data_IF_298273369860
#
_entry.id   IF_298273369860
#
_cell.length_a   1.000
_cell.length_b   1.000
_cell.length_c   1.000
_cell.angle_alpha   90.00
_cell.angle_beta   90.00
_cell.angle_gamma   90.00
#
_symmetry.space_group_name_H-M   'P 1'
#
loop_
_entity.id
_entity.type
_entity.pdbx_description
1 polymer ?
#
# COMPACT_ATOMS: atom_id res chain seq x y z
N UNK A 1 76.39 -8.12 44.94
CA UNK A 1 75.42 -7.45 44.26
C UNK A 1 73.84 -8.56 44.37
N UNK A 2 73.00 -8.03 44.98
CA UNK A 2 72.22 -8.90 45.36
C UNK A 2 70.93 -9.48 44.44
N UNK A 3 70.53 -11.15 44.67
CA UNK A 3 69.69 -12.03 43.88
C UNK A 3 68.20 -11.01 44.07
N UNK A 4 68.07 -10.49 45.21
CA UNK A 4 66.77 -10.18 45.50
C UNK A 4 66.52 -8.35 44.32
N UNK A 5 67.14 -8.19 44.35
CA UNK A 5 67.01 -6.82 42.91
C UNK A 5 66.37 -7.43 42.16
N UNK A 6 66.26 -8.79 41.48
CA UNK A 6 65.97 -9.14 39.99
C UNK A 6 64.92 -10.02 40.28
N UNK A 7 63.96 -10.25 41.74
CA UNK A 7 63.34 -10.72 41.91
C UNK A 7 61.76 -9.73 41.69
N UNK A 8 62.08 -8.28 42.43
CA UNK A 8 61.39 -7.19 42.56
C UNK A 8 60.86 -6.72 41.04
N UNK A 9 62.00 -6.79 40.43
CA UNK A 9 61.56 -6.05 38.84
C UNK A 9 60.82 -6.62 38.60
N UNK A 10 61.18 -8.67 38.18
CA UNK A 10 60.46 -9.21 37.27
C UNK A 10 58.84 -8.89 38.33
N UNK A 11 58.67 -9.34 39.08
CA UNK A 11 57.55 -8.77 39.93
C UNK A 11 56.50 -8.03 39.58
N UNK A 12 56.98 -6.49 39.41
CA UNK A 12 56.65 -5.15 38.59
C UNK A 12 56.12 -5.41 37.21
N UNK A 13 57.33 -6.20 36.72
CA UNK A 13 56.76 -6.80 35.32
C UNK A 13 55.44 -7.55 34.87
N UNK A 14 55.34 -7.98 35.76
CA UNK A 14 54.38 -9.41 36.14
C UNK A 14 53.36 -8.23 36.35
N UNK A 15 52.99 -7.43 37.28
CA UNK A 15 52.04 -6.83 37.79
C UNK A 15 51.76 -5.80 36.51
N UNK A 16 52.21 -5.00 35.80
CA UNK A 16 52.12 -4.51 34.82
C UNK A 16 51.43 -5.05 33.69
N UNK A 17 52.03 -6.06 33.12
CA UNK A 17 51.45 -7.28 32.43
C UNK A 17 50.51 -7.44 32.49
N UNK A 18 50.11 -7.89 33.73
CA UNK A 18 48.44 -8.50 34.56
C UNK A 18 47.54 -7.59 34.05
N UNK A 19 47.83 -5.80 34.54
CA UNK A 19 47.14 -4.93 33.84
C UNK A 19 46.56 -4.39 32.72
N UNK A 20 48.10 -4.64 32.15
CA UNK A 20 47.51 -4.48 30.45
C UNK A 20 46.39 -5.60 29.80
N UNK A 21 46.87 -6.98 30.28
CA UNK A 21 46.44 -7.87 30.05
C UNK A 21 44.95 -7.82 30.35
N UNK A 22 44.50 -7.50 31.23
CA UNK A 22 43.03 -6.93 32.21
C UNK A 22 42.28 -5.96 31.20
N UNK A 23 43.09 -4.94 30.93
CA UNK A 23 42.86 -3.68 30.10
C UNK A 23 42.43 -4.27 28.98
N UNK A 24 43.50 -4.95 28.35
CA UNK A 24 42.91 -5.47 26.86
C UNK A 24 41.90 -6.46 26.84
N UNK A 25 41.65 -7.25 27.67
CA UNK A 25 40.35 -8.25 27.92
C UNK A 25 39.66 -7.65 28.00
N UNK A 26 38.67 -6.60 29.06
CA UNK A 26 38.17 -5.83 29.42
C UNK A 26 37.54 -5.00 27.97
N UNK A 27 38.22 -4.24 26.80
CA UNK A 27 37.95 -3.48 25.89
C UNK A 27 37.55 -4.73 24.83
N UNK A 28 38.27 -5.90 24.88
CA UNK A 28 37.39 -7.25 23.98
C UNK A 28 36.29 -7.32 24.37
N UNK A 29 36.06 -7.50 25.72
CA UNK A 29 34.51 -8.16 25.95
C UNK A 29 33.33 -7.01 25.92
N UNK A 30 33.77 -5.43 26.12
CA UNK A 30 32.61 -4.55 25.71
C UNK A 30 32.80 -4.51 23.91
N UNK A 31 33.92 -4.64 23.38
CA UNK A 31 33.55 -4.76 21.56
C UNK A 31 32.64 -5.53 21.36
N UNK A 32 32.91 -7.06 21.66
CA UNK A 32 32.28 -8.06 21.94
C UNK A 32 30.51 -7.97 22.43
N UNK A 33 30.29 -6.85 23.60
CA UNK A 33 29.06 -6.96 23.56
C UNK A 33 28.12 -5.90 22.81
N UNK A 34 29.18 -4.59 22.40
CA UNK A 34 28.36 -3.60 21.47
C UNK A 34 28.00 -4.76 20.74
N UNK A 35 28.97 -5.21 19.98
CA UNK A 35 28.83 -5.92 18.70
C UNK A 35 26.81 -6.80 18.72
N UNK A 36 27.07 -7.95 19.18
CA UNK A 36 26.07 -8.72 20.14
C UNK A 36 24.61 -7.72 20.09
N UNK A 37 24.91 -6.61 20.69
CA UNK A 37 23.48 -5.56 20.80
C UNK A 37 23.07 -5.87 19.53
N UNK A 38 24.44 -5.04 18.91
CA UNK A 38 23.74 -4.78 17.30
C UNK A 38 23.48 -5.19 16.15
N UNK A 39 23.73 -6.66 16.39
CA UNK A 39 23.19 -7.98 15.32
C UNK A 39 21.73 -8.12 16.10
N UNK A 40 21.51 -8.00 17.59
CA UNK A 40 20.23 -7.91 17.85
C UNK A 40 18.79 -7.45 17.48
N UNK A 41 19.27 -5.91 17.11
CA UNK A 41 19.13 -4.70 17.13
C UNK A 41 18.54 -4.86 15.78
N UNK A 42 19.54 -5.06 14.62
CA UNK A 42 19.38 -5.57 13.07
C UNK A 42 18.55 -6.75 12.77
N UNK A 43 18.47 -7.32 13.47
CA UNK A 43 17.20 -8.29 13.79
C UNK A 43 16.25 -8.19 13.94
N UNK A 44 16.11 -7.57 15.14
CA UNK A 44 14.56 -7.04 15.57
C UNK A 44 13.72 -6.15 14.47
N UNK A 45 13.89 -5.15 13.85
CA UNK A 45 14.04 -3.90 13.14
C UNK A 45 13.78 -5.08 11.41
N UNK A 46 14.60 -5.84 10.76
CA UNK A 46 14.14 -6.52 9.93
C UNK A 46 13.31 -7.28 10.49
N UNK A 47 12.79 -8.06 11.37
CA UNK A 47 11.76 -8.84 11.22
C UNK A 47 10.39 -7.55 11.28
N UNK A 48 10.39 -6.31 12.27
CA UNK A 48 9.81 -5.54 12.34
C UNK A 48 9.54 -4.82 10.75
N UNK A 49 10.03 -4.43 9.73
CA UNK A 49 10.04 -4.08 8.63
C UNK A 49 8.88 -4.99 7.52
N UNK A 50 9.87 -6.15 7.83
CA UNK A 50 9.68 -7.32 6.95
C UNK A 50 7.94 -7.57 7.62
N UNK A 51 7.48 -7.43 8.81
CA UNK A 51 6.15 -7.94 9.25
C UNK A 51 5.13 -6.24 8.89
N UNK A 52 5.63 -5.48 9.32
CA UNK A 52 4.63 -4.01 8.30
C UNK A 52 4.78 -4.31 6.81
N UNK A 53 6.16 -4.71 6.00
CA UNK A 53 5.87 -4.59 4.58
C UNK A 53 4.67 -5.85 4.23
N UNK A 54 4.19 -6.66 4.76
CA UNK A 54 3.59 -8.25 4.94
C UNK A 54 2.31 -8.24 4.88
N UNK A 55 1.98 -7.00 6.30
CA UNK A 55 0.68 -6.06 6.11
C UNK A 55 -0.38 -5.59 6.01
N UNK A 56 0.78 -4.46 5.29
CA UNK A 56 0.39 -3.42 4.07
C UNK A 56 0.25 -3.91 2.79
N UNK A 57 0.36 -5.37 2.38
CA UNK A 57 0.07 -6.28 1.02
C UNK A 57 -0.78 -6.79 1.30
N UNK A 58 -1.20 -7.73 2.27
CA UNK A 58 -1.90 -8.69 2.77
C UNK A 58 -3.35 -8.51 2.29
N UNK A 59 -4.17 -9.07 1.70
CA UNK A 59 -5.54 -8.96 1.12
C UNK A 59 -6.38 -8.68 2.34
N UNK A 60 -6.53 -8.68 3.58
CA UNK A 60 -6.86 -8.38 4.44
C UNK A 60 -6.70 -6.93 5.00
N UNK A 61 -5.78 -6.17 4.50
CA UNK A 61 -5.26 -4.74 4.93
C UNK A 61 -6.63 -3.90 4.26
N UNK A 62 -6.76 -2.69 5.18
CA UNK A 62 -7.20 -1.97 4.70
C UNK A 62 -6.94 -0.45 3.55
N UNK A 63 -5.22 -1.31 3.35
CA UNK A 63 -4.54 0.03 2.33
C UNK A 63 -4.68 -1.39 0.95
N UNK A 64 -5.24 -2.21 0.72
CA UNK A 64 -5.30 -2.89 -0.23
C UNK A 64 -6.35 -3.20 -0.65
N UNK A 65 -6.37 -3.15 -2.43
CA UNK A 65 -7.57 -3.65 -3.27
C UNK A 65 -7.73 -5.33 -3.00
N UNK A 66 -6.67 -5.91 -3.14
CA UNK A 66 -6.37 -7.39 -2.96
C UNK A 66 -5.07 -7.54 -2.84
N UNK A 67 -4.68 -8.79 -2.16
CA UNK A 67 -3.14 -9.30 -1.85
C UNK A 67 -2.31 -8.90 -2.98
N UNK A 68 -1.32 -7.86 -2.91
CA UNK A 68 -0.41 -7.30 -3.76
C UNK A 68 -0.32 -6.31 -4.19
N UNK A 69 -1.93 -5.88 -4.32
CA UNK A 69 -2.34 -4.54 -4.75
C UNK A 69 -2.86 -3.48 -3.77
N UNK A 70 -1.90 -2.60 -3.85
CA UNK A 70 -2.74 -1.00 -3.03
C UNK A 70 -3.43 -0.37 -3.19
N UNK A 71 -4.27 -0.11 -2.85
CA UNK A 71 -5.49 0.97 -3.03
C UNK A 71 -4.42 2.38 -2.64
N UNK A 72 -4.82 3.40 -4.04
CA UNK A 72 -3.69 4.74 -4.27
C UNK A 72 -4.56 5.52 -2.75
N UNK A 73 -5.67 5.67 -2.78
CA UNK A 73 -5.89 6.84 -1.69
C UNK A 73 -6.25 5.93 -0.57
N UNK A 74 -6.27 4.34 -0.05
CA UNK A 74 -6.00 4.36 1.28
C UNK A 74 -5.05 4.40 1.42
N UNK A 75 -3.85 4.65 0.52
CA UNK A 75 -2.06 4.47 1.24
C UNK A 75 -1.80 5.87 1.73
N UNK A 76 -2.55 7.10 0.80
CA UNK A 76 -2.06 8.44 0.49
C UNK A 76 -2.73 8.88 2.10
N UNK A 77 -3.83 7.98 2.47
CA UNK A 77 -4.56 8.38 3.86
C UNK A 77 -3.76 7.72 4.99
N UNK A 78 -2.71 7.21 5.08
CA UNK A 78 -2.28 6.22 6.32
C UNK A 78 -1.82 7.44 6.91
N UNK A 79 -1.92 6.73 8.20
CA UNK A 79 -1.36 7.81 9.52
C UNK A 79 -0.09 6.92 10.27
N UNK A 80 0.15 7.74 10.83
CA UNK A 80 1.61 6.91 12.15
C UNK A 80 1.02 6.08 12.99
N UNK A 81 -0.28 6.21 13.14
CA UNK A 81 -1.00 5.15 14.17
C UNK A 81 -1.46 4.03 13.19
N UNK A 82 -1.79 4.22 12.35
CA UNK A 82 -2.09 3.12 11.51
C UNK A 82 -1.11 2.05 11.37
N UNK A 83 0.19 2.63 11.46
CA UNK A 83 1.31 1.39 11.20
C UNK A 83 1.68 0.67 12.30
N UNK A 84 0.96 1.55 13.96
CA UNK A 84 1.21 0.38 15.22
C UNK A 84 -0.08 -0.17 14.70
N UNK A 85 -1.42 -0.35 14.67
CA UNK A 85 -2.43 -1.31 14.38
C UNK A 85 -1.63 -2.49 13.55
N UNK A 86 -1.06 -1.80 12.20
CA UNK A 86 -0.82 -2.94 11.55
C UNK A 86 0.29 -3.68 11.87
N UNK A 87 1.37 -3.52 12.43
CA UNK A 87 2.31 -4.09 13.21
C UNK A 87 2.70 -3.78 14.66
N UNK A 88 1.96 -4.18 15.68
CA UNK A 88 2.58 -3.78 17.05
C UNK A 88 3.90 -3.46 17.24
N UNK A 89 4.89 -4.47 16.45
CA UNK A 89 6.14 -4.25 16.48
C UNK A 89 7.16 -2.97 16.26
N UNK A 90 6.20 -2.28 15.87
CA UNK A 90 7.32 -0.99 15.58
C UNK A 90 6.80 0.15 16.60
N UNK A 91 5.84 -0.05 17.02
CA UNK A 91 5.31 1.06 17.95
C UNK A 91 6.57 2.03 18.53
N UNK A 92 7.80 1.72 18.68
CA UNK A 92 8.37 2.25 19.40
C UNK A 92 10.02 2.37 18.82
N UNK A 93 10.07 2.71 17.46
CA UNK A 93 10.76 2.51 16.28
C UNK A 93 10.31 3.73 15.43
N UNK A 94 11.34 4.66 14.65
CA UNK A 94 11.20 5.20 13.38
C UNK A 94 10.87 4.18 12.68
N UNK A 95 9.99 4.92 11.87
CA UNK A 95 9.32 4.11 10.40
C UNK A 95 9.26 5.28 9.71
N UNK A 96 9.51 4.57 8.29
CA UNK A 96 9.77 5.57 6.89
C UNK A 96 8.57 4.35 6.14
N UNK A 97 7.66 4.47 5.35
CA UNK A 97 6.80 3.86 4.16
C UNK A 97 6.94 4.82 3.28
N UNK A 98 7.28 4.29 2.17
CA UNK A 98 7.55 5.05 0.79
C UNK A 98 7.21 3.92 -0.23
N UNK A 99 6.47 4.71 -1.49
CA UNK A 99 6.20 3.59 -2.87
C UNK A 99 6.63 4.78 -4.11
N UNK A 100 7.68 4.27 -4.75
CA UNK A 100 8.98 4.58 -5.25
C UNK A 100 9.38 5.47 -4.77
N UNK A 101 9.38 6.93 -5.45
CA UNK A 101 10.45 7.72 -4.57
C UNK A 101 9.70 8.29 -3.56
N UNK A 102 8.26 8.23 -3.47
CA UNK A 102 7.02 9.11 -2.39
C UNK A 102 7.31 8.81 -1.18
N UNK A 103 7.46 9.95 -0.04
CA UNK A 103 7.30 9.17 1.29
C UNK A 103 5.51 8.95 1.89
N UNK A 104 5.07 8.12 1.93
CA UNK A 104 3.37 8.11 1.96
C UNK A 104 3.44 8.52 3.38
N UNK A 105 4.14 7.64 4.38
CA UNK A 105 3.91 8.07 6.46
C UNK A 105 5.52 7.76 6.66
N UNK A 106 5.54 8.61 7.48
CA UNK A 106 6.84 8.65 8.26
C UNK A 106 6.43 8.34 9.87
N UNK A 107 7.11 8.24 10.94
CA UNK A 107 7.20 8.89 12.27
C UNK A 107 8.59 8.33 12.79
N UNK A 108 8.53 9.64 13.10
CA UNK A 108 10.45 9.91 13.69
C UNK A 108 11.03 10.49 12.45
N UNK A 109 12.02 9.91 12.74
CA UNK A 109 13.30 10.42 11.49
C UNK A 109 14.37 9.47 11.42
N UNK A 110 14.08 7.95 10.90
CA UNK A 110 14.73 6.77 10.37
C UNK A 110 16.13 7.46 9.58
N UNK A 111 17.25 7.34 10.40
CA UNK A 111 18.73 7.31 9.93
C UNK A 111 19.33 6.68 9.36
N UNK A 112 19.14 5.08 9.84
CA UNK A 112 19.54 3.94 9.73
C UNK A 112 18.47 2.76 9.46
N UNK A 113 18.62 1.60 10.28
CA UNK A 113 17.79 0.57 10.47
C UNK A 113 17.83 0.03 9.33
N UNK A 114 16.88 -1.52 9.36
CA UNK A 114 16.53 -2.26 8.07
C UNK A 114 15.60 -2.14 7.05
N UNK A 115 15.86 -2.16 6.02
CA UNK A 115 14.46 -1.70 4.93
C UNK A 115 14.48 -2.89 3.87
N UNK A 116 13.43 -3.00 4.08
CA UNK A 116 12.38 -4.10 2.99
C UNK A 116 11.99 -3.54 1.99
N UNK A 117 11.87 -4.26 0.67
CA UNK A 117 11.16 -3.88 -0.49
C UNK A 117 10.54 -4.75 -1.15
N UNK A 118 9.74 -4.58 -1.38
CA UNK A 118 8.65 -5.37 -2.57
C UNK A 118 8.35 -4.58 -3.49
N UNK A 119 7.72 -4.78 -4.71
CA UNK A 119 7.35 -5.12 -5.84
C UNK A 119 5.91 -5.14 -5.37
N UNK A 120 5.05 -3.73 -5.82
CA UNK A 120 3.35 -4.39 -5.66
C UNK A 120 3.11 -3.69 -7.07
N UNK A 121 1.42 -3.56 -6.92
CA UNK A 121 0.70 -2.29 -7.85
C UNK A 121 -0.09 -1.15 -6.72
N UNK A 122 -0.20 -0.24 -7.48
CA UNK A 122 -0.96 0.56 -6.90
C UNK A 122 -1.70 0.59 -8.20
N UNK A 123 -3.37 0.50 -7.62
CA UNK A 123 -4.49 0.44 -7.97
C UNK A 123 -5.40 2.38 -7.87
N UNK A 124 -5.66 2.75 -8.97
CA UNK A 124 -6.08 4.11 -8.70
C UNK A 124 -7.76 4.00 -9.81
N UNK A 125 -8.22 4.59 -9.02
CA UNK A 125 -9.37 4.69 -9.52
C UNK A 125 -10.08 6.39 -10.56
N UNK A 126 -9.91 5.87 -11.44
CA UNK A 126 -10.11 7.19 -12.31
C UNK A 126 -11.15 7.17 -12.85
N UNK A 127 -12.65 8.61 -12.81
CA UNK A 127 -13.11 9.17 -13.14
C UNK A 127 -13.39 9.40 -14.73
N UNK A 128 -13.96 8.66 -15.46
CA UNK A 128 -14.20 9.03 -16.84
C UNK A 128 -15.88 9.57 -17.02
N UNK A 129 -15.93 10.59 -17.84
CA UNK A 129 -17.62 11.09 -18.41
C UNK A 129 -17.18 11.17 -19.57
N UNK A 130 -19.01 10.48 -19.88
CA UNK A 130 -19.33 10.33 -21.35
C UNK A 130 -20.61 10.02 -21.75
N UNK A 131 -20.79 11.33 -22.49
CA UNK A 131 -22.58 11.35 -23.09
C UNK A 131 -22.09 10.61 -24.51
N UNK A 132 -23.49 10.46 -24.64
CA UNK A 132 -24.32 9.54 -25.76
C UNK A 132 -25.61 10.04 -25.96
N UNK A 133 -25.76 9.82 -27.08
CA UNK A 133 -27.21 10.30 -27.96
C UNK A 133 -27.20 8.40 -28.01
N UNK A 134 -28.32 8.11 -27.72
CA UNK A 134 -28.60 6.67 -27.94
C UNK A 134 -30.36 6.51 -28.28
N UNK A 135 -30.29 5.43 -29.33
CA UNK A 135 -31.71 5.04 -29.98
C UNK A 135 -31.97 3.79 -30.00
N UNK A 136 -32.66 3.21 -30.05
CA UNK A 136 -33.22 1.80 -29.84
C UNK A 136 -32.09 1.05 -30.55
N UNK A 137 -31.99 0.08 -29.52
CA UNK A 137 -30.55 -0.49 -29.70
C UNK A 137 -29.22 -0.51 -30.04
N UNK A 138 -29.15 0.89 -29.21
CA UNK A 138 -27.53 1.29 -29.09
C UNK A 138 -26.58 0.98 -27.79
N UNK A 139 -25.22 0.56 -28.40
CA UNK A 139 -24.82 -0.20 -27.19
C UNK A 139 -23.40 0.10 -26.94
N UNK A 140 -23.14 0.72 -25.87
CA UNK A 140 -21.64 1.58 -25.41
C UNK A 140 -21.20 0.62 -24.72
N UNK A 141 -20.02 0.73 -25.35
CA UNK A 141 -18.85 -0.67 -24.69
C UNK A 141 -17.72 0.61 -23.66
N UNK A 142 -17.93 0.04 -22.42
CA UNK A 142 -17.06 0.45 -21.51
C UNK A 142 -15.21 0.16 -21.48
N UNK A 143 -14.32 0.70 -21.11
CA UNK A 143 -12.83 0.07 -20.95
C UNK A 143 -13.34 -1.17 -19.50
N UNK A 144 -12.06 -2.42 -19.81
CA UNK A 144 -12.43 -3.02 -18.55
C UNK A 144 -12.02 -2.55 -17.40
N UNK A 145 -12.46 -3.47 -16.15
CA UNK A 145 -12.05 -2.80 -14.75
C UNK A 145 -12.50 -1.71 -14.58
N UNK A 146 -13.86 -1.50 -15.06
CA UNK A 146 -14.71 -0.55 -14.63
C UNK A 146 -15.43 -1.20 -13.23
N UNK A 147 -15.33 -0.84 -12.41
CA UNK A 147 -16.16 -1.56 -10.60
C UNK A 147 -17.71 -0.63 -10.69
N UNK A 148 -17.79 0.56 -11.42
CA UNK A 148 -19.58 1.18 -11.30
C UNK A 148 -19.19 2.01 -12.17
N UNK A 149 -20.47 2.27 -12.79
CA UNK A 149 -21.02 3.29 -13.40
C UNK A 149 -22.28 3.90 -12.95
N UNK A 150 -22.11 5.19 -12.77
CA UNK A 150 -23.06 6.11 -12.86
C UNK A 150 -24.10 6.21 -13.95
N UNK A 151 -24.83 6.05 -14.04
CA UNK A 151 -25.89 6.10 -15.15
C UNK A 151 -26.59 7.61 -15.23
N UNK A 152 -26.90 8.62 -15.89
CA UNK A 152 -27.77 9.93 -15.65
C UNK A 152 -28.79 9.66 -17.01
N UNK A 153 -29.69 9.35 -16.84
CA UNK A 153 -31.27 9.78 -18.37
C UNK A 153 -31.25 11.29 -18.45
N UNK A 154 -31.53 11.97 -19.26
CA UNK A 154 -32.07 12.80 -19.52
C UNK A 154 -33.12 12.90 -20.89
N UNK A 155 -34.18 12.19 -20.39
CA UNK A 155 -35.22 12.60 -21.93
C UNK A 155 -36.07 13.76 -22.32
N UNK A 156 -36.20 13.82 -23.37
CA UNK A 156 -36.93 14.89 -23.94
C UNK A 156 -38.45 14.05 -23.64
N UNK A 157 -39.68 14.68 -23.97
CA UNK A 157 -40.99 14.73 -23.29
C UNK A 157 -41.92 13.68 -24.16
N UNK A 158 -40.97 13.32 -25.46
CA UNK A 158 -41.76 12.26 -26.77
C UNK A 158 -40.33 11.36 -26.93
N UNK A 159 -39.37 10.80 -25.93
CA UNK A 159 -38.51 9.90 -25.65
C UNK A 159 -38.42 9.38 -24.19
N UNK A 160 -38.59 7.61 -24.03
CA UNK A 160 -38.60 6.79 -22.77
C UNK A 160 -37.01 6.03 -22.89
N UNK A 161 -36.67 6.29 -22.50
CA UNK A 161 -35.51 4.80 -21.83
C UNK A 161 -36.18 4.04 -20.94
N UNK A 162 -36.41 2.94 -21.58
CA UNK A 162 -37.61 1.75 -20.69
C UNK A 162 -36.45 0.71 -19.68
N UNK A 163 -35.14 0.58 -20.51
CA UNK A 163 -34.17 -0.45 -19.77
C UNK A 163 -32.53 -0.47 -20.23
N UNK A 164 -32.07 -0.44 -19.34
CA UNK A 164 -31.00 -0.71 -19.74
C UNK A 164 -30.25 -1.92 -19.13
N UNK A 165 -29.45 -2.57 -20.14
CA UNK A 165 -28.84 -3.95 -19.85
C UNK A 165 -27.17 -3.73 -20.22
N UNK A 166 -26.69 -4.83 -19.32
CA UNK A 166 -25.08 -4.67 -18.84
C UNK A 166 -25.10 -6.14 -19.01
N UNK A 167 -24.23 -6.23 -20.29
CA UNK A 167 -23.74 -7.33 -21.32
C UNK A 167 -25.34 -8.08 -21.28
N UNK A 168 -26.30 -8.02 -21.88
CA UNK A 168 -27.02 -9.13 -22.09
C UNK A 168 -28.67 -8.61 -21.18
N UNK A 169 -27.47 -8.51 -20.03
CA UNK A 169 -28.86 -8.45 -18.63
C UNK A 169 -29.45 -7.51 -18.25
N UNK A 170 -30.64 -7.46 -17.92
CA UNK A 170 -31.20 -6.57 -17.22
C UNK A 170 -30.73 -5.56 -16.09
N UNK A 171 -30.05 -4.67 -15.87
CA UNK A 171 -29.68 -3.97 -14.66
C UNK A 171 -30.60 -2.98 -14.08
N UNK A 172 -31.55 -2.38 -15.02
CA UNK A 172 -31.96 -1.16 -15.23
C UNK A 172 -33.73 -1.54 -15.98
N UNK A 173 -34.60 -1.13 -15.49
CA UNK A 173 -36.43 -1.40 -15.72
C UNK A 173 -37.22 -0.80 -15.12
N UNK A 174 -37.51 0.21 -15.97
CA UNK A 174 -39.08 1.06 -15.42
C UNK A 174 -39.98 1.15 -16.49
N UNK A 175 -41.26 0.92 -16.54
CA UNK A 175 -42.36 0.94 -17.34
C UNK A 175 -42.70 2.33 -17.54
N UNK A 176 -42.74 3.25 -16.82
CA UNK A 176 -42.96 4.64 -17.05
C UNK A 176 -41.72 5.55 -17.49
N UNK A 177 -40.18 4.65 -17.80
CA UNK A 177 -39.20 5.40 -17.97
C UNK A 177 -38.25 5.68 -17.02
N UNK A 178 -36.88 5.44 -17.47
CA UNK A 178 -35.77 5.60 -16.92
C UNK A 178 -35.53 6.84 -16.50
N UNK A 179 -35.58 7.95 -15.30
CA UNK A 179 -35.36 9.40 -15.23
C UNK A 179 -33.85 9.92 -13.80
N UNK A 180 -33.12 10.20 -14.04
CA UNK A 180 -32.36 11.40 -13.18
C UNK A 180 -30.99 9.78 -13.26
N UNK A 181 -30.32 9.82 -11.87
CA UNK A 181 -29.22 9.16 -12.13
C UNK A 181 -29.73 7.87 -11.42
N UNK A 182 -28.66 6.73 -11.33
CA UNK A 182 -28.72 5.53 -11.09
C UNK A 182 -27.48 4.92 -11.25
N UNK A 183 -26.79 4.48 -10.07
CA UNK A 183 -25.45 3.40 -9.98
C UNK A 183 -25.75 2.35 -10.24
N UNK A 184 -24.88 1.76 -11.30
CA UNK A 184 -24.56 0.76 -11.67
C UNK A 184 -23.34 -0.12 -11.26
N UNK A 185 -23.66 -1.11 -9.99
CA UNK A 185 -22.46 -1.93 -9.94
C UNK A 185 -21.93 -3.24 -11.00
N UNK A 186 -20.20 -3.24 -11.39
CA UNK A 186 -20.51 -4.35 -12.51
C UNK A 186 -18.90 -4.51 -12.00
N UNK A 187 -19.03 -5.95 -12.77
CA UNK A 187 -17.84 -7.27 -12.86
C UNK A 187 -16.59 -6.22 -13.41
N UNK A 188 -15.50 -6.60 -12.32
CA UNK A 188 -13.84 -5.78 -13.08
C UNK A 188 -13.59 -6.63 -14.19
N UNK A 189 -13.78 -8.15 -14.07
CA UNK A 189 -13.09 -9.12 -14.91
C UNK A 189 -13.88 -9.13 -16.86
N UNK A 190 -14.60 -8.61 -16.73
CA UNK A 190 -15.63 -8.47 -17.92
C UNK A 190 -15.56 -7.13 -18.67
N UNK A 191 -15.45 -6.83 -19.86
CA UNK A 191 -15.82 -5.84 -20.90
C UNK A 191 -17.34 -5.51 -20.42
N UNK A 192 -17.61 -4.02 -20.38
CA UNK A 192 -18.77 -3.66 -19.98
C UNK A 192 -19.47 -3.33 -21.54
N UNK A 193 -20.78 -3.68 -21.64
CA UNK A 193 -21.33 -3.24 -22.36
C UNK A 193 -23.03 -2.82 -22.05
N UNK A 194 -22.98 -1.81 -22.56
CA UNK A 194 -24.40 -0.71 -21.72
C UNK A 194 -25.42 -0.99 -23.05
N UNK A 195 -26.75 -1.70 -22.86
CA UNK A 195 -27.58 -1.39 -24.21
C UNK A 195 -28.32 -0.87 -23.86
N UNK A 196 -29.68 -0.21 -24.27
CA UNK A 196 -30.16 0.79 -24.18
C UNK A 196 -31.64 0.33 -25.34
N UNK A 197 -32.75 0.45 -24.08
CA UNK A 197 -33.89 0.20 -24.85
C UNK A 197 -34.59 1.32 -24.70
N UNK A 198 -34.94 1.91 -26.18
CA UNK A 198 -35.33 3.27 -26.42
C UNK A 198 -36.55 3.53 -27.23
N UNK A 199 -37.66 4.10 -26.32
CA UNK A 199 -39.01 4.56 -27.21
C UNK A 199 -38.70 5.99 -27.38
N UNK A 200 -38.93 6.23 -28.61
CA UNK A 200 -38.87 7.61 -29.11
C UNK A 200 -37.56 7.56 -30.89
N UNK A 201 -37.20 8.84 -30.31
CA UNK A 201 -36.13 9.05 -31.55
C UNK A 201 -34.61 9.24 -30.62
N UNK A 202 -34.09 9.52 -29.85
CA UNK A 202 -33.20 9.58 -29.63
C UNK A 202 -33.15 10.04 -27.85
N UNK A 203 -32.20 9.78 -26.63
CA UNK A 203 -32.14 10.18 -25.69
C UNK A 203 -30.53 10.19 -25.38
N UNK A 204 -30.66 11.47 -24.57
CA UNK A 204 -29.31 11.72 -24.32
C UNK A 204 -28.64 11.11 -22.82
N UNK A 205 -27.71 10.20 -22.68
CA UNK A 205 -27.10 9.43 -21.88
C UNK A 205 -26.04 9.79 -21.06
N UNK A 206 -25.77 10.45 -20.00
CA UNK A 206 -24.15 10.55 -19.46
C UNK A 206 -23.84 9.40 -18.72
N UNK A 207 -22.68 9.02 -18.57
CA UNK A 207 -22.44 7.75 -18.07
C UNK A 207 -21.08 8.55 -17.33
N UNK A 208 -21.06 8.19 -16.15
CA UNK A 208 -19.41 8.35 -15.58
C UNK A 208 -19.24 7.04 -14.72
N UNK A 209 -18.04 6.39 -15.29
CA UNK A 209 -17.60 5.26 -15.18
C UNK A 209 -15.69 5.59 -14.42
N UNK A 210 -15.97 4.53 -13.59
CA UNK A 210 -14.60 4.64 -12.78
C UNK A 210 -13.90 3.47 -13.08
N UNK A 211 -12.85 3.26 -14.20
CA UNK A 211 -11.50 2.76 -14.42
C UNK A 211 -11.07 2.42 -13.65
N UNK A 212 -10.67 0.70 -12.78
CA UNK A 212 -9.60 0.81 -12.38
C UNK A 212 -8.16 0.73 -13.37
N UNK A 213 -6.72 1.63 -12.88
CA UNK A 213 -5.50 1.08 -13.39
C UNK A 213 -4.75 1.05 -12.16
N UNK A 214 -3.92 0.33 -12.82
CA UNK A 214 -2.43 -0.51 -11.78
C UNK A 214 -1.43 0.14 -12.07
N UNK A 215 -0.38 0.58 -11.40
CA UNK A 215 0.59 1.04 -12.08
C UNK A 215 1.93 0.18 -11.04
N UNK A 216 2.65 -0.06 -11.62
CA UNK A 216 3.75 -1.07 -10.79
C UNK A 216 4.64 -0.32 -9.94
N UNK A 217 4.98 -0.41 -8.52
CA UNK A 217 5.70 0.46 -8.07
C UNK A 217 6.41 -0.54 -7.44
N UNK A 218 7.63 0.34 -6.16
CA UNK A 218 8.37 -0.33 -5.03
C UNK A 218 7.89 0.06 -3.77
N UNK A 219 7.50 -1.16 -3.07
CA UNK A 219 6.70 -0.38 -1.80
C UNK A 219 8.53 -1.02 -0.90
N UNK A 220 8.96 0.46 -0.55
CA UNK A 220 9.86 0.40 0.66
C UNK A 220 9.65 0.60 1.95
N UNK A 221 9.97 -0.26 3.07
CA UNK A 221 9.63 0.11 4.35
C UNK A 221 11.29 0.05 5.13
N UNK A 222 11.05 0.74 6.18
CA UNK A 222 12.39 1.24 6.23
C UNK A 222 12.06 1.35 8.23
N UNK A 223 12.39 0.65 9.19
CA UNK A 223 12.45 0.45 10.57
C UNK A 223 13.72 0.77 11.40
N UNK A 224 13.86 1.85 12.08
CA UNK A 224 14.79 1.96 12.90
C UNK A 224 14.42 1.96 14.32
N UNK A 225 15.05 1.46 14.83
CA UNK A 225 14.49 1.23 16.64
C UNK A 225 15.70 1.47 17.41
#
# INVERSE_FOLDING_TARGET
VTRDERGQANLLVLAVALVVLTAVAGIGVSLADGALESGQRDAMERRAATSLASQLVSADSSTTVRDNVLDSDAVESLTPADLELLAPGVASADVRVQIGESTVVERGTPSGGATVRRVVLVADETTENRRVNVSDSDSVTLPRRTTRVDVSVDTGPETTVETVRVNDRVALHSEDGLDGETTLRTSRYETLTLDFDVEGSEAEVALAYYPERTTKAVLTVTVDA
#
